data_IF_108847143152
#
_entry.id   IF_108847143152
#
_cell.length_a   1.000
_cell.length_b   1.000
_cell.length_c   1.000
_cell.angle_alpha   90.00
_cell.angle_beta   90.00
_cell.angle_gamma   90.00
#
_symmetry.space_group_name_H-M   'P 1'
#
loop_
_entity.id
_entity.type
_entity.pdbx_description
1 polymer ?
#
# COMPACT_ATOMS: atom_id res chain seq x y z
N UNK A 1 18.20 -3.83 4.03
CA UNK A 1 17.55 -4.63 4.10
C UNK A 1 16.50 -4.01 5.85
N UNK A 2 15.06 -3.54 6.15
CA UNK A 2 14.68 -3.55 6.92
C UNK A 2 14.07 -4.49 8.24
N UNK A 3 14.55 -4.14 9.32
CA UNK A 3 14.10 -5.18 10.24
C UNK A 3 13.57 -4.66 11.17
N UNK A 4 12.34 -5.49 11.44
CA UNK A 4 11.79 -5.17 12.84
C UNK A 4 11.18 -6.14 13.75
N UNK A 5 11.69 -5.94 15.06
CA UNK A 5 11.55 -6.89 15.97
C UNK A 5 10.76 -6.91 17.29
N UNK A 6 9.64 -7.34 17.48
CA UNK A 6 9.08 -7.02 18.73
C UNK A 6 8.52 -5.11 18.58
N UNK A 7 8.64 -4.87 18.15
CA UNK A 7 8.49 -3.35 17.97
C UNK A 7 7.13 -3.18 18.66
N UNK A 8 6.86 -2.19 19.67
CA UNK A 8 6.08 -1.74 20.76
C UNK A 8 6.00 -0.49 21.04
N UNK A 9 4.76 0.15 21.14
CA UNK A 9 4.64 1.59 21.15
C UNK A 9 2.95 1.78 22.32
N UNK A 10 3.43 2.03 23.59
CA UNK A 10 2.57 2.47 24.30
C UNK A 10 2.78 4.32 25.06
N UNK A 11 1.46 4.32 24.73
CA UNK A 11 1.22 6.27 25.35
C UNK A 11 0.70 5.60 26.69
N UNK A 12 1.30 6.35 27.66
CA UNK A 12 0.71 5.90 28.75
C UNK A 12 0.20 4.73 29.15
N UNK A 13 -1.49 4.63 29.20
CA UNK A 13 -1.75 3.02 29.63
C UNK A 13 -2.31 2.59 27.84
N UNK A 14 -2.42 2.93 27.34
CA UNK A 14 -2.76 2.22 25.31
C UNK A 14 -1.67 2.05 25.01
N UNK A 15 -1.47 0.82 24.13
CA UNK A 15 -0.99 -0.08 23.40
C UNK A 15 -1.17 0.10 21.99
N UNK A 16 -0.35 0.80 21.13
CA UNK A 16 -0.79 1.35 19.47
C UNK A 16 -0.26 0.75 19.11
N UNK A 17 0.73 -0.07 19.54
CA UNK A 17 2.12 -0.69 17.94
C UNK A 17 2.20 -2.00 19.24
N UNK A 18 1.78 -3.22 18.94
CA UNK A 18 1.92 -4.49 20.21
C UNK A 18 2.93 -5.75 19.27
N UNK A 19 4.05 -5.98 19.95
CA UNK A 19 4.33 -7.32 19.39
C UNK A 19 4.82 -7.18 17.78
N UNK A 20 5.15 -6.19 17.25
CA UNK A 20 4.98 -6.31 15.86
C UNK A 20 6.27 -6.57 15.25
N UNK A 21 6.56 -7.62 14.31
CA UNK A 21 7.76 -8.42 13.67
C UNK A 21 7.98 -8.86 12.57
N UNK A 22 8.34 -7.78 11.68
CA UNK A 22 8.56 -8.51 10.36
C UNK A 22 9.94 -7.78 9.47
N UNK A 23 10.26 -8.21 8.18
CA UNK A 23 11.40 -8.40 7.47
C UNK A 23 11.21 -7.24 6.37
N UNK A 24 11.79 -6.50 5.60
CA UNK A 24 11.70 -6.13 4.31
C UNK A 24 13.02 -5.99 3.22
N UNK A 25 12.80 -6.68 1.92
CA UNK A 25 14.19 -7.13 1.87
C UNK A 25 13.98 -5.75 0.50
N UNK A 26 15.68 -5.16 0.21
CA UNK A 26 15.58 -4.57 -1.05
C UNK A 26 15.05 -5.07 -2.51
N UNK A 27 14.29 -4.00 -2.94
CA UNK A 27 13.50 -3.98 -4.17
C UNK A 27 11.98 -4.54 -3.75
N UNK A 28 11.74 -4.91 -2.65
CA UNK A 28 10.31 -5.00 -2.37
C UNK A 28 9.90 -3.16 -2.15
N UNK A 29 8.73 -3.59 -2.85
CA UNK A 29 7.39 -2.46 -2.05
C UNK A 29 6.30 -3.51 -1.45
N UNK A 30 6.49 -2.73 -0.23
CA UNK A 30 5.57 -3.22 1.07
C UNK A 30 4.66 -2.36 1.03
N UNK A 31 3.34 -2.63 0.98
CA UNK A 31 1.89 -2.08 1.38
C UNK A 31 1.59 -2.57 2.79
N UNK A 32 1.42 -1.21 3.74
CA UNK A 32 1.68 -1.14 4.91
C UNK A 32 0.10 -1.00 4.98
N UNK A 33 -1.09 -2.09 5.34
CA UNK A 33 -2.59 -1.90 5.52
C UNK A 33 -3.07 -1.88 6.78
N UNK A 34 -4.08 -1.16 7.42
CA UNK A 34 -4.75 -0.88 8.45
C UNK A 34 -5.85 -0.37 8.69
N UNK A 35 -7.05 -0.61 9.62
CA UNK A 35 -8.30 0.46 9.57
C UNK A 35 -7.19 1.91 10.46
N UNK A 36 -8.14 2.98 10.27
CA UNK A 36 -7.32 4.00 10.93
C UNK A 36 -7.70 3.87 12.60
N UNK A 37 -6.03 4.18 13.14
CA UNK A 37 -6.11 3.92 14.63
C UNK A 37 -5.16 2.81 14.98
N UNK A 38 -4.97 1.67 13.42
CA UNK A 38 -4.05 0.50 14.29
C UNK A 38 -2.82 0.81 13.78
N UNK A 39 -2.22 1.64 13.94
CA UNK A 39 -1.02 1.65 14.51
C UNK A 39 -0.22 1.97 13.18
N UNK A 40 -0.62 2.37 11.98
CA UNK A 40 0.50 2.58 10.91
C UNK A 40 1.56 4.11 11.20
N UNK A 41 0.68 5.22 11.19
CA UNK A 41 2.02 6.36 11.37
C UNK A 41 2.61 6.04 12.26
N UNK A 42 2.16 5.93 13.64
CA UNK A 42 3.16 5.26 14.56
C UNK A 42 4.07 4.14 14.56
N UNK A 43 3.95 3.26 14.00
CA UNK A 43 4.83 2.24 13.21
C UNK A 43 6.29 2.95 12.42
N UNK A 44 5.59 4.18 11.46
CA UNK A 44 6.37 4.81 10.60
C UNK A 44 7.40 5.35 11.11
N UNK A 45 6.97 6.38 12.24
CA UNK A 45 7.21 7.61 12.87
C UNK A 45 8.31 6.95 13.88
N UNK A 46 8.19 5.30 14.44
CA UNK A 46 9.15 4.46 15.01
C UNK A 46 10.62 4.50 13.67
N UNK A 47 9.91 3.96 12.75
CA UNK A 47 11.10 3.25 11.98
C UNK A 47 11.80 4.51 11.37
N UNK A 48 11.38 6.12 11.28
CA UNK A 48 11.65 6.94 10.90
C UNK A 48 13.13 7.60 11.75
N UNK A 49 12.75 7.07 12.89
CA UNK A 49 13.65 7.59 14.62
C UNK A 49 13.25 8.65 15.04
N UNK A 50 12.00 9.47 14.22
CA UNK A 50 10.49 10.66 15.14
C UNK A 50 9.95 10.60 16.19
N UNK A 51 9.81 9.04 16.54
CA UNK A 51 9.67 8.25 17.65
C UNK A 51 10.01 7.14 18.37
N UNK A 52 10.60 7.30 19.48
CA UNK A 52 11.10 6.20 20.58
C UNK A 52 10.02 4.83 20.34
N UNK A 53 10.57 3.82 20.41
CA UNK A 53 9.81 2.48 20.81
C UNK A 53 9.56 2.42 22.18
N UNK A 54 8.93 2.05 22.97
CA UNK A 54 8.63 1.55 24.28
C UNK A 54 9.57 0.25 23.99
N UNK A 55 9.55 -0.70 23.75
CA UNK A 55 10.30 -1.72 23.68
C UNK A 55 10.57 -2.56 22.37
N UNK A 56 10.95 -3.30 22.24
CA UNK A 56 11.43 -3.99 21.04
C UNK A 56 12.90 -3.32 19.92
N UNK A 57 12.78 -3.75 19.08
CA UNK A 57 13.93 -2.84 17.73
C UNK A 57 13.90 -2.92 16.55
N UNK A 58 14.16 -1.58 15.67
CA UNK A 58 14.19 -2.09 14.66
C UNK A 58 15.71 -1.70 13.80
N UNK A 59 16.29 -1.84 12.72
CA UNK A 59 17.15 -1.56 12.02
C UNK A 59 17.19 -1.65 10.66
N UNK A 60 17.64 -0.38 9.90
CA UNK A 60 17.66 0.09 8.84
C UNK A 60 19.50 -0.24 8.42
N UNK A 61 19.52 -1.60 7.47
CA UNK A 61 20.56 -1.51 6.76
C UNK A 61 21.58 -1.87 7.96
N UNK A 62 21.10 -2.98 9.01
CA UNK A 62 22.47 -3.01 9.97
C UNK A 62 22.37 -1.73 11.26
N UNK A 63 22.03 -0.53 10.96
CA UNK A 63 21.97 0.36 11.96
C UNK A 63 20.39 0.48 12.65
N UNK A 64 20.65 0.50 13.81
CA UNK A 64 19.46 0.21 14.93
C UNK A 64 19.04 2.05 14.98
N UNK A 65 17.84 2.04 15.01
CA UNK A 65 17.23 3.18 14.99
C UNK A 65 17.33 4.51 16.28
N UNK A 66 17.81 3.49 16.99
CA UNK A 66 17.85 4.78 18.64
C UNK A 66 19.39 4.90 18.58
N UNK A 67 20.17 3.25 18.41
CA UNK A 67 21.62 3.75 18.79
C UNK A 67 22.44 4.28 17.61
N UNK A 68 21.97 3.92 16.45
CA UNK A 68 22.58 4.40 14.95
C UNK A 68 21.99 5.51 14.40
N UNK A 69 20.95 6.00 15.06
CA UNK A 69 20.03 6.85 14.81
C UNK A 69 20.29 7.74 13.05
N UNK A 70 21.28 8.62 13.40
CA UNK A 70 21.64 9.97 11.97
C UNK A 70 22.74 8.23 10.95
N UNK A 71 22.82 7.50 11.49
CA UNK A 71 22.96 6.53 10.20
C UNK A 71 22.13 5.91 9.32
N UNK A 72 20.82 5.52 10.54
CA UNK A 72 20.02 4.73 9.57
C UNK A 72 19.26 5.93 9.28
N UNK A 73 18.99 7.04 9.82
CA UNK A 73 17.97 8.16 8.93
C UNK A 73 18.90 8.36 7.46
N UNK A 74 20.22 8.36 7.63
CA UNK A 74 20.79 8.60 6.14
C UNK A 74 20.67 7.31 4.94
N UNK A 75 19.88 6.09 5.66
CA UNK A 75 19.44 5.12 4.73
C UNK A 75 18.26 4.95 4.43
N UNK A 76 17.46 6.80 4.63
CA UNK A 76 16.41 6.40 4.82
C UNK A 76 15.49 7.78 4.02
N UNK A 77 14.48 7.80 3.23
CA UNK A 77 13.83 8.83 2.85
C UNK A 77 12.38 8.90 3.62
N UNK A 78 11.52 9.77 3.84
CA UNK A 78 10.18 9.74 4.55
C UNK A 78 9.68 10.97 3.88
N UNK A 79 8.45 10.20 3.71
CA UNK A 79 7.46 11.34 2.95
C UNK A 79 6.13 11.03 3.90
N UNK A 80 5.76 12.18 5.09
CA UNK A 80 5.03 12.46 5.70
C UNK A 80 3.55 12.29 5.12
N UNK A 81 2.40 12.13 6.03
CA UNK A 81 1.23 12.00 5.49
C UNK A 81 1.22 13.96 5.55
N UNK A 82 0.38 14.31 4.31
CA UNK A 82 0.24 15.46 3.98
C UNK A 82 1.19 16.29 3.42
N UNK A 83 2.34 15.87 3.46
CA UNK A 83 3.60 16.41 2.93
C UNK A 83 4.02 17.91 3.33
N UNK A 84 4.24 18.00 4.58
CA UNK A 84 4.45 19.58 4.83
C UNK A 84 5.45 19.55 4.63
N UNK A 85 5.64 21.05 3.40
CA UNK A 85 6.70 21.99 3.56
C UNK A 85 6.47 23.33 3.72
N UNK A 86 7.30 24.60 3.85
CA UNK A 86 7.55 25.11 4.04
C UNK A 86 6.80 26.39 2.63
N UNK A 87 5.52 26.52 3.05
CA UNK A 87 4.56 27.32 2.26
C UNK A 87 5.48 28.47 1.21
N UNK A 88 5.59 29.25 2.25
CA UNK A 88 6.59 30.73 1.27
C UNK A 88 7.67 30.53 0.72
N UNK A 89 8.13 29.21 0.66
CA UNK A 89 9.39 28.82 -0.18
C UNK A 89 9.21 28.41 -1.30
N UNK A 90 9.84 28.89 -2.22
CA UNK A 90 10.43 28.59 -3.80
C UNK A 90 10.68 27.05 -3.73
N UNK A 91 10.14 26.16 -4.46
CA UNK A 91 10.12 25.20 -4.68
C UNK A 91 11.87 24.41 -4.65
N UNK A 92 12.57 25.16 -5.91
CA UNK A 92 14.24 25.37 -5.79
C UNK A 92 14.63 25.56 -4.74
N UNK A 93 14.49 26.48 -3.91
CA UNK A 93 14.68 27.52 -2.18
C UNK A 93 14.88 26.36 -1.20
N UNK A 94 13.17 25.16 -1.15
CA UNK A 94 13.44 24.45 -0.74
C UNK A 94 14.03 23.05 -0.68
N UNK A 95 14.44 23.00 -1.39
CA UNK A 95 15.37 21.14 -2.19
C UNK A 95 16.47 21.79 -1.90
N UNK A 96 16.85 23.42 -2.56
CA UNK A 96 18.41 23.70 -2.02
C UNK A 96 18.42 23.68 -0.45
N UNK A 97 17.54 24.03 0.50
CA UNK A 97 18.07 24.69 2.00
C UNK A 97 18.07 22.82 2.21
N UNK A 98 16.59 21.80 2.14
CA UNK A 98 17.08 20.33 2.40
C UNK A 98 18.45 19.80 2.33
N UNK A 99 18.33 20.08 0.96
CA UNK A 99 20.27 19.35 0.48
C UNK A 99 21.22 20.26 1.49
N UNK A 100 21.40 21.28 1.97
CA UNK A 100 22.10 21.97 2.80
C UNK A 100 22.15 21.69 4.30
N UNK A 101 21.18 21.21 4.51
CA UNK A 101 20.27 20.78 5.89
C UNK A 101 21.07 19.32 5.93
N UNK A 102 21.15 18.22 4.83
CA UNK A 102 21.63 17.14 4.48
C UNK A 102 23.29 17.05 4.45
N UNK A 103 23.85 18.73 4.60
CA UNK A 103 25.40 18.47 4.68
C UNK A 103 25.78 18.34 2.88
N UNK A 104 24.83 18.84 1.89
CA UNK A 104 25.54 18.39 0.65
C UNK A 104 26.22 20.04 -0.15
N UNK A 105 26.59 20.52 -0.73
CA UNK A 105 27.12 22.14 -1.01
C UNK A 105 28.16 21.80 -2.37
N UNK A 106 27.86 22.92 -2.27
CA UNK A 106 28.18 22.87 -3.99
C UNK A 106 28.05 22.61 -5.26
N UNK A 107 28.78 21.75 -6.18
CA UNK A 107 28.21 20.69 -7.12
C UNK A 107 27.46 20.09 -6.90
N UNK A 108 27.94 18.96 -5.65
CA UNK A 108 27.05 17.80 -5.02
C UNK A 108 25.75 18.37 -4.36
N UNK A 109 25.89 19.30 -4.39
CA UNK A 109 23.91 20.43 -4.02
C UNK A 109 23.51 20.35 -5.28
N UNK A 110 24.03 20.89 -6.08
CA UNK A 110 23.03 21.14 -7.58
C UNK A 110 22.88 19.58 -8.51
N UNK A 111 23.51 18.55 -7.90
CA UNK A 111 23.90 17.73 -9.21
C UNK A 111 22.71 16.53 -8.56
N UNK A 112 22.27 17.14 -7.44
CA UNK A 112 21.12 15.76 -5.89
C UNK A 112 19.92 16.73 -6.11
N UNK A 113 20.20 18.11 -6.30
CA UNK A 113 18.33 18.77 -6.50
C UNK A 113 18.28 18.38 -7.84
N UNK A 114 18.57 18.44 -8.79
CA UNK A 114 18.87 18.62 -10.07
C UNK A 114 17.96 17.03 -10.72
N UNK A 115 18.77 15.79 -10.35
CA UNK A 115 18.10 14.50 -10.15
C UNK A 115 17.02 14.57 -9.68
N UNK A 116 16.81 14.84 -8.21
CA UNK A 116 15.62 14.83 -7.60
C UNK A 116 14.33 15.60 -8.50
N UNK A 117 14.60 16.49 -8.55
CA UNK A 117 13.83 17.27 -9.67
C UNK A 117 13.60 16.47 -11.07
N UNK A 118 13.98 16.06 -11.21
CA UNK A 118 13.89 15.37 -12.93
C UNK A 118 13.32 13.84 -12.54
N UNK A 119 13.49 13.09 -11.25
CA UNK A 119 12.79 12.17 -10.86
C UNK A 119 11.75 12.20 -10.60
N UNK A 120 10.92 13.17 -9.94
CA UNK A 120 9.42 13.29 -9.97
C UNK A 120 8.95 15.07 -10.90
N UNK A 121 9.55 14.86 -11.84
CA UNK A 121 9.31 15.86 -12.81
C UNK A 121 8.40 17.31 -11.83
N UNK A 122 9.76 18.16 -11.50
CA UNK A 122 9.57 19.00 -11.12
C UNK A 122 9.65 20.51 -11.58
N UNK A 123 10.17 20.39 -12.97
CA UNK A 123 11.32 21.16 -13.89
C UNK A 123 10.16 22.48 -14.18
N UNK A 124 8.76 22.67 -14.24
CA UNK A 124 8.19 23.47 -14.48
C UNK A 124 7.41 24.43 -13.45
N UNK A 125 7.65 24.12 -12.37
CA UNK A 125 7.31 24.48 -11.30
C UNK A 125 8.61 24.84 -9.99
N UNK A 126 9.69 25.15 -10.77
CA UNK A 126 10.77 25.01 -9.83
C UNK A 126 11.27 26.38 -9.37
N UNK A 127 10.37 27.50 -9.98
CA UNK A 127 10.30 28.95 -9.37
C UNK A 127 9.24 29.76 -8.99
N UNK A 128 7.91 28.41 -8.60
CA UNK A 128 6.59 29.13 -7.92
C UNK A 128 7.00 28.94 -6.40
N UNK A 129 6.33 29.70 -5.43
CA UNK A 129 6.05 29.27 -4.21
C UNK A 129 5.68 27.85 -4.05
N UNK A 130 5.60 27.34 -2.96
CA UNK A 130 4.98 25.94 -2.67
C UNK A 130 3.50 25.95 -2.61
N UNK A 131 3.09 27.15 -1.58
CA UNK A 131 1.39 27.29 -1.23
C UNK A 131 0.90 27.70 -2.61
N UNK A 132 1.02 27.72 -3.90
CA UNK A 132 0.43 28.14 -4.74
C UNK A 132 0.37 27.13 -5.43
N UNK A 133 1.33 25.38 -5.55
CA UNK A 133 1.30 24.31 -6.15
C UNK A 133 -0.09 23.61 -5.99
N UNK A 134 -0.32 23.02 -6.91
CA UNK A 134 -1.58 21.79 -7.04
C UNK A 134 -1.07 20.61 -5.82
N UNK A 135 -2.42 20.10 -5.03
CA UNK A 135 -2.16 19.21 -4.27
C UNK A 135 -1.08 17.89 -4.85
N UNK A 136 -1.04 17.68 -5.80
CA UNK A 136 -0.14 16.74 -6.67
C UNK A 136 1.10 17.50 -6.61
N UNK A 137 1.55 18.80 -7.13
CA UNK A 137 2.68 19.09 -6.93
C UNK A 137 3.26 19.24 -5.42
N UNK A 138 2.61 19.57 -4.57
CA UNK A 138 3.33 19.65 -3.24
C UNK A 138 3.50 17.99 -2.98
N UNK A 139 2.97 17.16 -3.41
CA UNK A 139 3.19 15.64 -3.46
C UNK A 139 4.32 15.46 -3.60
N UNK A 140 4.72 15.73 -4.94
CA UNK A 140 6.11 15.70 -6.04
C UNK A 140 7.08 16.17 -5.10
N UNK A 141 7.28 17.47 -4.63
CA UNK A 141 7.76 18.17 -3.70
C UNK A 141 8.07 17.73 -2.15
N UNK A 142 6.99 16.92 -1.53
CA UNK A 142 7.25 16.05 -0.62
C UNK A 142 8.11 14.61 -1.23
N UNK A 143 7.61 14.37 -1.64
CA UNK A 143 9.00 12.93 -2.86
C UNK A 143 10.40 13.57 -3.29
N UNK A 144 10.73 14.60 -3.44
CA UNK A 144 11.62 15.14 -3.87
C UNK A 144 12.62 14.95 -2.90
N UNK A 145 12.25 15.66 -1.32
CA UNK A 145 12.97 16.04 -0.45
C UNK A 145 13.60 14.49 0.21
N UNK A 146 12.47 13.66 -0.42
CA UNK A 146 13.18 12.17 0.53
C UNK A 146 13.60 11.89 -0.29
N UNK A 147 13.91 11.85 -2.19
CA UNK A 147 14.51 10.92 -2.62
C UNK A 147 16.05 11.67 -2.63
N UNK A 148 16.06 12.95 -2.23
CA UNK A 148 17.41 13.77 -2.67
C UNK A 148 18.97 13.52 -2.15
N UNK A 149 18.67 12.70 -1.10
CA UNK A 149 20.24 12.03 -0.38
C UNK A 149 20.25 11.29 -0.85
N UNK A 150 19.72 10.03 -2.24
CA UNK A 150 19.79 8.94 -2.59
C UNK A 150 19.46 7.92 -1.75
N UNK A 151 18.11 7.56 -1.09
CA UNK A 151 18.05 6.61 0.55
C UNK A 151 17.99 5.18 -0.22
N UNK A 152 18.47 4.19 0.87
CA UNK A 152 18.47 2.82 -0.14
C UNK A 152 16.88 2.49 0.22
N UNK A 153 15.80 3.22 1.30
CA UNK A 153 14.78 2.70 1.60
C UNK A 153 13.79 4.22 1.97
N UNK A 154 12.66 4.24 1.39
CA UNK A 154 11.30 5.19 1.41
C UNK A 154 10.26 4.56 2.62
N UNK A 155 9.78 5.83 3.01
CA UNK A 155 8.70 5.20 3.74
C UNK A 155 7.26 6.58 3.62
N UNK A 156 6.89 6.01 2.54
CA UNK A 156 5.43 6.96 2.14
C UNK A 156 4.03 6.53 2.75
N UNK A 157 4.04 8.19 3.76
CA UNK A 157 2.52 8.01 4.17
C UNK A 157 1.72 8.65 3.26
N UNK A 158 0.53 7.52 2.79
CA UNK A 158 -0.62 7.75 2.38
C UNK A 158 -0.71 8.48 1.07
N UNK A 159 1.22 8.25 0.25
CA UNK A 159 1.60 8.72 -1.07
C UNK A 159 0.62 9.47 -2.17
N UNK A 160 -0.87 8.63 -2.36
CA UNK A 160 -1.74 8.92 -3.12
C UNK A 160 -2.77 9.89 -2.81
N UNK A 161 -2.75 10.07 -1.44
CA UNK A 161 -4.02 10.54 -0.52
C UNK A 161 -5.01 12.31 -1.02
N UNK A 162 -5.95 12.37 -1.15
CA UNK A 162 -6.40 13.66 -1.66
C UNK A 162 -5.74 13.92 -3.07
N UNK A 163 -5.72 13.12 -4.38
CA UNK A 163 -4.97 13.23 -5.60
C UNK A 163 -6.56 12.89 -5.92
N UNK A 164 -6.19 13.41 -7.46
CA UNK A 164 -7.35 12.67 -8.68
C UNK A 164 -6.77 11.46 -9.55
N UNK A 165 -7.34 10.89 -10.36
CA UNK A 165 -6.59 9.32 -10.81
C UNK A 165 -6.02 9.69 -11.48
N UNK A 166 -5.40 10.77 -12.48
CA UNK A 166 -4.52 10.69 -13.07
C UNK A 166 -3.53 10.96 -12.15
N UNK A 167 -3.80 11.94 -11.48
CA UNK A 167 -2.57 12.37 -10.59
C UNK A 167 -1.94 10.75 -9.48
N UNK A 168 -2.68 10.13 -9.21
CA UNK A 168 -2.55 9.22 -8.63
C UNK A 168 -1.58 7.96 -9.63
N UNK A 169 -1.97 7.43 -10.76
CA UNK A 169 -1.55 7.16 -11.65
C UNK A 169 0.15 7.59 -11.80
N UNK A 170 0.34 8.36 -12.18
CA UNK A 170 1.77 9.66 -12.06
C UNK A 170 2.55 9.19 -10.71
N UNK A 171 1.81 9.07 -9.60
CA UNK A 171 2.75 8.85 -8.48
C UNK A 171 2.45 7.47 -8.09
N UNK A 172 2.06 6.95 -8.61
CA UNK A 172 2.53 4.94 -8.71
C UNK A 172 3.56 4.49 -9.71
N UNK A 173 3.56 5.19 -10.83
CA UNK A 173 4.99 5.06 -11.92
C UNK A 173 6.03 5.82 -11.01
N UNK A 174 6.00 6.54 -10.60
CA UNK A 174 6.75 7.23 -9.67
C UNK A 174 7.70 6.54 -8.70
N UNK A 175 7.02 5.97 -7.61
CA UNK A 175 7.22 4.84 -6.84
C UNK A 175 7.32 3.21 -7.90
N UNK A 176 6.99 3.02 -8.72
CA UNK A 176 7.81 1.84 -9.49
C UNK A 176 8.50 1.82 -10.11
N UNK A 177 9.05 3.51 -10.61
CA UNK A 177 10.68 3.78 -10.79
C UNK A 177 11.46 3.72 -10.14
N UNK A 178 11.35 3.94 -8.76
CA UNK A 178 12.07 4.38 -7.50
C UNK A 178 12.18 3.17 -6.83
N UNK A 179 11.53 2.01 -7.25
CA UNK A 179 11.52 0.78 -6.36
C UNK A 179 12.51 -0.18 -7.14
N UNK A 180 12.88 -0.05 -8.52
CA UNK A 180 14.15 -1.07 -8.92
C UNK A 180 15.07 -1.69 -7.82
N UNK A 181 16.04 -1.02 -7.52
CA UNK A 181 17.16 -0.89 -5.92
C UNK A 181 16.95 -0.75 -4.82
N UNK A 182 15.56 -0.14 -3.99
CA UNK A 182 15.30 0.27 -3.18
C UNK A 182 14.16 -0.86 -2.42
N UNK A 183 14.30 -0.51 -0.72
CA UNK A 183 12.98 -1.17 -0.06
C UNK A 183 11.62 0.59 -0.12
N UNK A 184 10.29 0.03 -0.34
CA UNK A 184 9.78 1.60 0.00
C UNK A 184 8.71 0.72 0.52
N UNK A 185 8.26 1.30 1.54
CA UNK A 185 7.17 1.01 2.90
C UNK A 185 5.75 2.16 2.20
N UNK A 186 5.04 1.93 1.85
CA UNK A 186 3.49 2.66 1.23
C UNK A 186 2.96 2.37 2.71
N UNK A 187 2.29 3.28 3.82
CA UNK A 187 1.01 3.26 4.37
C UNK A 187 -0.11 3.72 3.39
N UNK A 188 -1.21 3.02 3.37
CA UNK A 188 -2.17 3.49 2.75
C UNK A 188 -3.38 2.53 3.40
N UNK A 189 -4.92 3.16 3.25
CA UNK A 189 -5.92 2.61 3.33
C UNK A 189 -6.65 2.26 2.46
N UNK A 190 -6.19 2.61 0.92
CA UNK A 190 -6.55 2.32 -0.42
C UNK A 190 -5.95 1.02 -0.59
N UNK A 191 -7.07 -0.19 -0.89
CA UNK A 191 -6.75 -1.48 -1.57
C UNK A 191 -6.28 -1.79 -2.79
N UNK A 192 -6.60 -0.62 -3.60
CA UNK A 192 -6.46 -0.72 -5.28
C UNK A 192 -4.69 0.05 -5.10
N UNK A 193 -4.48 0.42 -4.31
CA UNK A 193 -2.86 0.94 -4.52
C UNK A 193 -2.37 -0.12 -4.54
N UNK A 194 -2.63 -1.29 -3.48
CA UNK A 194 -1.51 -2.51 -3.26
C UNK A 194 -1.54 -3.42 -4.45
N UNK A 195 -2.39 -3.47 -5.05
CA UNK A 195 -2.80 -4.69 -6.10
C UNK A 195 -2.09 -3.54 -7.23
N UNK A 196 -1.52 -2.35 -7.15
CA UNK A 196 -1.07 -1.54 -8.13
C UNK A 196 0.40 -1.42 -8.33
N UNK A 197 0.94 -1.57 -7.39
CA UNK A 197 1.81 -1.25 -6.77
C UNK A 197 2.90 -2.28 -6.41
N UNK A 198 2.31 -2.56 -4.87
CA UNK A 198 3.06 -3.22 -4.03
C UNK A 198 3.25 -4.51 -4.48
N UNK A 199 4.39 -5.25 -3.99
CA UNK A 199 4.99 -6.63 -4.62
C UNK A 199 4.44 -7.74 -3.21
N UNK A 200 3.85 -6.46 -1.53
CA UNK A 200 3.98 -7.67 -0.67
C UNK A 200 2.76 -6.76 -0.23
N UNK A 201 1.94 -7.39 0.86
CA UNK A 201 1.47 -6.38 1.76
C UNK A 201 1.17 -6.72 3.75
N UNK A 202 1.40 -6.24 4.40
CA UNK A 202 1.65 -6.41 6.19
C UNK A 202 0.13 -5.88 5.95
N UNK A 203 -0.75 -6.17 6.54
CA UNK A 203 -1.88 -6.11 7.35
C UNK A 203 -1.71 -5.81 8.77
N UNK A 204 -2.14 -5.07 9.93
CA UNK A 204 -2.20 -4.21 10.52
C UNK A 204 -3.44 -4.13 11.57
N UNK A 205 -4.23 -4.69 12.36
CA UNK A 205 -4.83 -4.42 13.17
C UNK A 205 -4.89 -4.38 14.69
N UNK A 206 -5.86 -2.79 15.37
CA UNK A 206 -5.73 -3.14 16.77
C UNK A 206 -3.75 -2.92 17.43
N UNK A 207 -2.79 -2.63 16.40
CA UNK A 207 -1.02 -2.78 16.95
C UNK A 207 -0.54 -3.97 16.45
N UNK A 208 -1.48 -5.06 15.89
CA UNK A 208 -0.74 -6.34 15.70
C UNK A 208 -1.23 -6.60 13.83
N UNK A 209 0.41 -7.75 13.82
CA UNK A 209 0.05 -7.77 12.66
C UNK A 209 -0.52 -9.07 12.60
N UNK A 210 -1.66 -9.19 11.76
CA UNK A 210 -2.82 -10.42 11.01
C UNK A 210 -2.79 -10.73 9.93
N UNK A 211 -1.86 -10.42 8.77
CA UNK A 211 -1.46 -10.74 7.95
C UNK A 211 -0.62 -9.97 7.02
N UNK A 212 0.32 -11.33 6.21
CA UNK A 212 1.64 -11.14 5.57
C UNK A 212 1.49 -11.80 4.36
N UNK A 213 1.97 -11.51 3.36
CA UNK A 213 1.57 -11.77 2.08
C UNK A 213 1.71 -10.63 0.88
N UNK A 214 1.74 -11.78 -0.23
CA UNK A 214 1.56 -11.28 -1.84
C UNK A 214 0.01 -10.75 -2.28
N UNK A 215 -0.06 -9.41 -2.69
CA UNK A 215 -1.47 -9.07 -3.03
C UNK A 215 -2.76 -10.52 -3.40
N UNK A 216 -1.95 -11.49 -4.19
CA UNK A 216 -2.63 -12.47 -4.71
C UNK A 216 -2.85 -13.31 -3.47
N UNK A 217 -1.71 -13.81 -2.71
CA UNK A 217 -2.03 -14.64 -1.55
C UNK A 217 -3.12 -13.66 -0.47
N UNK A 218 -3.27 -12.94 -0.30
CA UNK A 218 -4.48 -11.97 0.15
C UNK A 218 -6.14 -12.27 -0.29
N UNK A 219 -6.05 -11.94 -1.86
CA UNK A 219 -6.65 -11.91 -2.21
C UNK A 219 -7.57 -13.59 -2.33
N UNK A 220 -6.91 -14.96 -2.39
CA UNK A 220 -7.05 -15.65 -2.56
C UNK A 220 -7.53 -16.43 -1.23
N UNK A 221 -7.36 -15.73 -0.06
CA UNK A 221 -7.91 -16.00 1.45
C UNK A 221 -9.57 -15.12 0.99
N UNK A 222 -10.06 -14.97 0.34
CA UNK A 222 -10.98 -14.13 0.10
C UNK A 222 -12.51 -15.10 0.07
N UNK A 223 -13.60 -15.48 0.53
CA UNK A 223 -15.00 -16.44 0.17
C UNK A 223 -15.04 -15.94 -1.21
N UNK A 224 -14.74 -15.06 -2.13
CA UNK A 224 -14.71 -14.86 -3.40
C UNK A 224 -13.80 -15.98 -4.42
N UNK A 225 -12.87 -15.86 -3.95
CA UNK A 225 -11.93 -16.63 -4.48
C UNK A 225 -12.45 -17.68 -5.31
N UNK A 226 -12.03 -17.87 -6.68
CA UNK A 226 -12.52 -18.91 -7.30
C UNK A 226 -14.22 -18.91 -7.96
N UNK A 227 -14.85 -17.79 -7.16
CA UNK A 227 -15.81 -17.68 -7.17
C UNK A 227 -16.33 -17.40 -8.94
N UNK A 228 -17.53 -18.12 -9.15
CA UNK A 228 -18.01 -17.48 -11.14
C UNK A 228 -18.98 -16.35 -10.61
N UNK A 229 -19.04 -15.39 -11.00
CA UNK A 229 -19.87 -14.61 -11.33
C UNK A 229 -20.65 -14.31 -12.82
N UNK A 230 -21.59 -14.66 -12.58
CA UNK A 230 -22.68 -15.24 -14.25
C UNK A 230 -23.46 -13.31 -14.50
N UNK A 231 -23.93 -13.19 -15.60
CA UNK A 231 -25.09 -12.24 -15.96
C UNK A 231 -25.73 -13.01 -16.98
N UNK A 232 -27.02 -13.48 -16.88
CA UNK A 232 -28.04 -13.74 -18.25
C UNK A 232 -28.38 -12.90 -18.86
N UNK A 233 -28.95 -13.37 -19.69
CA UNK A 233 -30.37 -12.18 -20.70
C UNK A 233 -31.83 -12.45 -19.89
N UNK A 234 -31.98 -13.82 -18.91
CA UNK A 234 -32.78 -14.08 -17.72
C UNK A 234 -32.31 -14.47 -16.66
N UNK A 235 -33.50 -14.99 -15.63
CA UNK A 235 -33.29 -15.48 -14.33
C UNK A 235 -32.49 -16.51 -14.54
N UNK A 236 -31.60 -17.23 -13.85
CA UNK A 236 -30.73 -18.41 -13.49
C UNK A 236 -31.28 -18.94 -12.52
N UNK A 237 -30.81 -20.58 -12.69
CA UNK A 237 -31.46 -21.45 -11.70
C UNK A 237 -30.34 -21.68 -10.35
N UNK A 238 -30.61 -20.70 -9.20
CA UNK A 238 -29.87 -20.92 -8.21
C UNK A 238 -29.85 -22.63 -7.64
N UNK A 239 -31.00 -22.60 -7.71
CA UNK A 239 -30.93 -24.45 -7.35
C UNK A 239 -29.87 -25.23 -7.83
N UNK A 240 -30.23 -25.15 -9.06
CA UNK A 240 -29.21 -25.78 -9.94
C UNK A 240 -27.77 -25.55 -9.73
N UNK A 241 -27.50 -24.56 -9.52
CA UNK A 241 -26.17 -23.55 -9.37
C UNK A 241 -25.66 -23.98 -8.06
N UNK A 242 -26.31 -24.12 -6.77
CA UNK A 242 -25.86 -24.42 -5.39
C UNK A 242 -26.15 -25.91 -5.50
N UNK A 243 -26.28 -27.10 -6.19
CA UNK A 243 -26.11 -28.25 -6.04
C UNK A 243 -24.91 -28.98 -7.28
N UNK A 244 -24.24 -27.74 -7.58
CA UNK A 244 -22.92 -28.56 -8.48
C UNK A 244 -21.69 -28.99 -7.32
N UNK A 245 -20.98 -29.55 -7.78
CA UNK A 245 -19.65 -29.78 -6.73
C UNK A 245 -18.73 -28.72 -6.26
N UNK A 246 -18.62 -28.60 -5.59
CA UNK A 246 -17.66 -28.06 -4.81
C UNK A 246 -18.01 -25.99 -4.71
N UNK A 247 -19.22 -26.17 -5.23
CA UNK A 247 -20.14 -25.00 -4.70
C UNK A 247 -20.24 -24.57 -3.08
N UNK A 248 -20.05 -23.65 -2.20
CA UNK A 248 -20.44 -23.03 -1.29
C UNK A 248 -22.06 -22.58 -0.94
N UNK A 249 -22.34 -21.36 -1.92
CA UNK A 249 -23.45 -20.84 -1.62
C UNK A 249 -23.56 -20.25 -3.08
N UNK A 250 -24.47 -19.59 -3.54
CA UNK A 250 -24.90 -18.77 -4.49
C UNK A 250 -25.54 -17.62 -3.69
N UNK A 251 -25.19 -16.16 -4.20
CA UNK A 251 -25.24 -14.82 -3.92
C UNK A 251 -25.82 -14.09 -4.96
N UNK A 252 -26.96 -13.20 -4.95
CA UNK A 252 -27.89 -12.51 -5.77
C UNK A 252 -27.14 -11.23 -6.02
N UNK A 253 -26.71 -10.70 -7.06
CA UNK A 253 -25.89 -9.50 -7.20
C UNK A 253 -27.08 -8.14 -7.46
N UNK A 254 -26.48 -6.76 -7.38
CA UNK A 254 -27.47 -6.00 -7.57
C UNK A 254 -28.24 -5.71 -9.38
N UNK A 255 -27.08 -6.54 -9.72
CA UNK A 255 -26.73 -6.13 -11.36
C UNK A 255 -28.14 -7.28 -11.59
N UNK A 256 -29.32 -7.01 -12.91
CA UNK A 256 -30.79 -8.07 -12.92
C UNK A 256 -29.86 -9.06 -14.01
N UNK A 257 -30.50 -10.68 -13.53
CA UNK A 257 -30.12 -11.87 -13.80
C UNK A 257 -28.67 -11.91 -13.53
N UNK A 258 -27.77 -11.51 -12.45
CA UNK A 258 -26.73 -11.41 -11.90
C UNK A 258 -26.48 -12.23 -10.92
N UNK A 259 -25.44 -13.63 -10.83
CA UNK A 259 -25.53 -14.35 -9.49
C UNK A 259 -24.10 -14.70 -9.57
N UNK A 260 -23.17 -14.44 -8.14
CA UNK A 260 -22.07 -15.13 -7.99
C UNK A 260 -22.11 -16.50 -6.88
N UNK A 261 -21.39 -17.65 -7.56
CA UNK A 261 -21.28 -19.22 -7.36
C UNK A 261 -20.12 -19.14 -6.67
N UNK A 262 -20.43 -19.15 -5.17
CA UNK A 262 -18.81 -19.49 -4.21
C UNK A 262 -18.49 -20.48 -4.37
N UNK A 263 -17.00 -20.68 -4.43
CA UNK A 263 -16.41 -22.00 -4.53
C UNK A 263 -16.42 -22.46 -2.96
N UNK A 264 -16.31 -23.48 -2.28
CA UNK A 264 -15.64 -24.12 -1.07
C UNK A 264 -13.95 -23.99 -1.12
N UNK A 265 -13.70 -23.29 -0.08
CA UNK A 265 -11.99 -23.70 -0.02
C UNK A 265 -11.27 -24.44 -0.96
N UNK A 266 -10.28 -24.10 -1.98
CA UNK A 266 -9.64 -25.22 -2.40
C UNK A 266 -9.94 -25.38 -3.55
N UNK A 267 -11.49 -25.71 -4.37
CA UNK A 267 -11.85 -25.72 -5.00
C UNK A 267 -12.18 -25.14 -6.36
N UNK A 268 -12.17 -25.68 -7.82
CA UNK A 268 -12.04 -24.87 -8.79
C UNK A 268 -13.86 -25.27 -9.53
N UNK A 269 -14.68 -24.41 -9.09
CA UNK A 269 -15.91 -24.68 -9.79
C UNK A 269 -16.37 -24.20 -10.93
N UNK A 270 -15.62 -23.05 -11.85
CA UNK A 270 -15.74 -23.07 -13.22
C UNK A 270 -16.40 -23.64 -14.53
N UNK A 271 -15.28 -24.87 -14.50
CA UNK A 271 -15.46 -26.10 -15.34
C UNK A 271 -17.03 -26.52 -15.44
N UNK A 272 -17.13 -26.45 -14.11
CA UNK A 272 -18.68 -27.00 -13.32
C UNK A 272 -20.20 -26.44 -13.82
N UNK A 273 -19.52 -25.32 -13.70
CA UNK A 273 -20.61 -24.07 -13.57
C UNK A 273 -20.87 -23.93 -15.32
N UNK A 274 -20.01 -23.69 -16.36
CA UNK A 274 -19.95 -23.45 -17.63
C UNK A 274 -20.41 -24.85 -18.17
N UNK A 275 -20.38 -26.10 -17.93
CA UNK A 275 -20.48 -27.28 -18.42
C UNK A 275 -22.49 -27.33 -18.19
N UNK A 276 -23.04 -26.53 -16.47
CA UNK A 276 -24.47 -26.80 -16.71
C UNK A 276 -24.71 -25.32 -17.73
N UNK A 277 -24.23 -24.41 -17.50
CA UNK A 277 -24.46 -23.25 -18.73
C UNK A 277 -25.25 -23.37 -19.68
N UNK A 278 -24.07 -24.49 -20.65
CA UNK A 278 -24.24 -25.21 -22.12
C UNK A 278 -25.35 -26.15 -21.87
N UNK A 279 -25.43 -26.93 -20.68
CA UNK A 279 -26.51 -28.05 -20.81
C UNK A 279 -28.03 -27.71 -20.57
N UNK A 280 -28.20 -26.46 -19.58
CA UNK A 280 -29.12 -25.73 -19.91
C UNK A 280 -29.56 -24.61 -20.59
N UNK A 281 -28.74 -24.10 -21.17
CA UNK A 281 -28.79 -23.50 -22.71
C UNK A 281 -28.99 -22.36 -22.71
N UNK A 282 -28.61 -21.53 -21.38
CA UNK A 282 -28.60 -20.39 -20.69
C UNK A 282 -27.75 -19.32 -21.47
N UNK A 283 -28.52 -18.05 -22.12
CA UNK A 283 -27.70 -16.98 -22.65
C UNK A 283 -27.15 -15.99 -21.85
N UNK A 284 -25.66 -16.33 -21.67
CA UNK A 284 -25.12 -15.81 -20.58
C UNK A 284 -24.29 -14.83 -21.68
N UNK A 285 -24.06 -13.20 -20.79
CA UNK A 285 -23.74 -12.11 -21.38
C UNK A 285 -22.66 -11.95 -20.95
N UNK A 286 -22.37 -12.27 -19.36
CA UNK A 286 -20.79 -12.31 -18.82
C UNK A 286 -20.75 -12.91 -17.63
N UNK A 287 -19.52 -13.52 -17.96
CA UNK A 287 -18.97 -14.98 -16.77
C UNK A 287 -17.49 -14.71 -16.73
N UNK A 288 -17.44 -14.46 -15.59
CA UNK A 288 -15.86 -14.06 -14.39
C UNK A 288 -15.52 -14.76 -13.90
N UNK A 289 -14.48 -15.28 -13.50
CA UNK A 289 -13.85 -15.91 -12.40
C UNK A 289 -13.29 -15.13 -11.81
N UNK A 290 -13.94 -15.27 -10.19
CA UNK A 290 -13.23 -14.23 -9.43
C UNK A 290 -11.69 -14.31 -8.85
N UNK A 291 -10.80 -13.72 -8.49
CA UNK A 291 -9.49 -13.56 -8.13
C UNK A 291 -9.71 -13.42 -6.40
N UNK A 292 -10.00 -13.28 -6.54
CA UNK A 292 -10.89 -12.61 -4.50
C UNK A 292 -10.94 -10.86 -4.57
N UNK A 293 -11.87 -10.72 -3.54
CA UNK A 293 -11.99 -9.48 -3.30
C UNK A 293 -11.16 -9.14 -1.76
N UNK A 294 -10.07 -8.71 -1.99
CA UNK A 294 -9.36 -7.75 -1.11
C UNK A 294 -9.93 -6.97 0.38
N UNK A 295 -11.03 -6.24 -0.22
CA UNK A 295 -11.88 -5.70 1.10
C UNK A 295 -12.70 -6.16 1.82
N UNK A 296 -12.82 -7.24 1.27
CA UNK A 296 -13.46 -8.20 1.99
C UNK A 296 -12.65 -8.96 2.88
N UNK A 297 -11.74 -9.60 2.28
CA UNK A 297 -10.63 -9.82 3.06
C UNK A 297 -9.77 -9.65 4.35
N UNK A 298 -10.17 -7.96 4.09
CA UNK A 298 -9.43 -6.96 4.76
C UNK A 298 -10.33 -6.22 6.18
N UNK A 299 -12.07 -6.18 5.52
CA UNK A 299 -13.03 -6.57 6.49
C UNK A 299 -12.67 -7.71 7.56
N UNK A 300 -12.73 -9.05 7.05
CA UNK A 300 -13.08 -10.34 7.90
C UNK A 300 -11.59 -10.29 8.88
N UNK A 301 -10.01 -9.69 8.12
CA UNK A 301 -8.92 -9.64 9.35
C UNK A 301 -8.90 -8.58 10.37
N UNK A 302 -9.98 -7.54 9.81
CA UNK A 302 -9.97 -6.08 10.89
C UNK A 302 -11.19 -6.30 12.02
N UNK A 303 -11.95 -6.93 11.62
CA UNK A 303 -13.16 -6.78 12.63
C UNK A 303 -13.36 -8.36 13.31
N UNK A 304 -12.14 -9.13 12.95
CA UNK A 304 -12.19 -10.21 14.12
C UNK A 304 -13.34 -11.72 13.58
N UNK A 305 -14.45 -11.05 12.43
CA UNK A 305 -14.95 -12.20 12.30
C UNK A 305 -14.66 -12.86 11.49
N UNK A 306 -13.61 -14.39 11.82
CA UNK A 306 -13.71 -14.99 11.44
C UNK A 306 -14.48 -16.01 10.67
N UNK A 307 -14.31 -16.21 9.41
CA UNK A 307 -15.30 -17.23 8.39
C UNK A 307 -15.05 -18.65 8.99
#
# INVERSE_FOLDING_TARGET
MIEIEKLTKRFAQHTVVDDLSFRIQPGEVLGFLGPNGAGKSTTMKMLTGFLAPTSGSARLFGFDIQKDTLKAQRQLGYLPEGAPCYGDMHVRGFLEFIAEVRGYRGAEKRSRVARAVEQVELQAVLGQSIETLSKGFKRRVGLAQAILHDPRALILDEPTDGLDPNQKHQVRQLIQNLATDKIIIISTHILEEVTAVCSRAVVIAAGKLVADGTPFELESRSRYHQAVTLVGDAPLDEVALAALPGVAGVERNEREHSLTVLAQPGQVIFPHVSALVAARGWNIKEMDVERGRLDEVFRTLTRGEAA
#
